data_IF_600196524727
#
_entry.id   IF_600196524727
#
_cell.length_a   1.000
_cell.length_b   1.000
_cell.length_c   1.000
_cell.angle_alpha   90.00
_cell.angle_beta   90.00
_cell.angle_gamma   90.00
#
_symmetry.space_group_name_H-M   'P 1'
#
loop_
_entity.id
_entity.type
_entity.pdbx_description
1 polymer ?
#
# COMPACT_ATOMS: atom_id res chain seq x y z
N UNK A 1 3.39 -9.52 -21.23
CA UNK A 1 1.87 -9.12 -21.35
C UNK A 1 1.94 -8.27 -22.77
N UNK A 2 1.27 -8.02 -23.98
CA UNK A 2 1.21 -6.54 -24.77
C UNK A 2 0.09 -6.03 -23.79
N UNK A 3 -0.40 -4.57 -23.71
CA UNK A 3 -0.96 -4.31 -23.36
C UNK A 3 -2.56 -4.73 -23.86
N UNK A 4 -3.41 -5.40 -23.05
CA UNK A 4 -4.72 -6.12 -23.51
C UNK A 4 -5.63 -4.76 -23.51
N UNK A 5 -5.99 -4.51 -24.68
CA UNK A 5 -7.11 -3.54 -24.71
C UNK A 5 -8.31 -3.81 -24.06
N UNK A 6 -8.60 -4.67 -23.69
CA UNK A 6 -9.72 -5.10 -22.91
C UNK A 6 -9.83 -4.03 -21.24
N UNK A 7 -8.48 -4.26 -21.01
CA UNK A 7 -8.00 -3.44 -19.37
C UNK A 7 -7.35 -2.48 -19.54
N UNK A 8 -7.02 -0.97 -19.92
CA UNK A 8 -6.52 -0.02 -20.33
C UNK A 8 -6.07 -0.17 -19.03
N UNK A 9 -6.04 -0.47 -17.55
CA UNK A 9 -5.48 -0.12 -16.21
C UNK A 9 -4.55 -0.50 -16.27
N UNK A 10 -4.00 -1.68 -16.67
CA UNK A 10 -3.02 -2.64 -16.27
C UNK A 10 -1.66 -1.32 -16.06
N UNK A 11 -1.27 -1.85 -14.13
CA UNK A 11 0.07 -0.27 -13.97
C UNK A 11 0.68 -0.93 -14.58
N UNK A 12 2.17 -0.08 -14.51
CA UNK A 12 3.29 -0.34 -14.86
C UNK A 12 3.83 -0.72 -13.20
N UNK A 13 4.39 -1.87 -13.66
CA UNK A 13 5.16 -2.42 -12.52
C UNK A 13 6.12 -1.14 -11.65
N UNK A 14 6.87 -0.15 -12.51
CA UNK A 14 7.70 0.84 -12.46
C UNK A 14 6.92 2.20 -11.26
N UNK A 15 5.38 2.40 -11.00
CA UNK A 15 5.38 2.87 -9.73
C UNK A 15 5.06 1.64 -8.75
N UNK A 16 4.50 0.47 -8.59
CA UNK A 16 4.64 -0.15 -7.13
C UNK A 16 5.91 -0.03 -6.70
N UNK A 17 7.01 -0.59 -8.06
CA UNK A 17 7.99 -0.66 -7.52
C UNK A 17 8.57 0.28 -6.77
N UNK A 18 8.04 1.63 -7.14
CA UNK A 18 8.64 2.65 -6.43
C UNK A 18 8.14 2.88 -4.75
N UNK A 19 6.90 2.30 -5.17
CA UNK A 19 6.01 2.68 -3.65
C UNK A 19 6.72 1.19 -2.51
N UNK A 20 7.30 0.47 -2.91
CA UNK A 20 7.99 -1.12 -2.63
C UNK A 20 9.22 -0.70 -2.76
N UNK A 21 10.18 -0.20 -3.15
CA UNK A 21 11.25 0.58 -3.09
C UNK A 21 11.37 1.38 -1.70
N UNK A 22 10.39 2.66 -1.70
CA UNK A 22 10.17 3.31 -0.27
C UNK A 22 9.85 2.73 0.83
N UNK A 23 9.40 1.74 1.20
CA UNK A 23 9.12 0.77 2.14
C UNK A 23 10.24 -0.20 2.56
N UNK A 24 10.90 -0.64 1.54
CA UNK A 24 12.21 -1.04 1.76
C UNK A 24 13.36 -0.28 2.34
N UNK A 25 13.50 1.16 1.89
CA UNK A 25 14.24 2.31 2.06
C UNK A 25 13.72 2.38 4.11
N UNK A 26 12.68 2.25 4.63
CA UNK A 26 12.17 2.67 5.83
C UNK A 26 13.05 0.84 6.38
N UNK A 27 12.51 0.11 6.35
CA UNK A 27 12.94 -1.46 6.90
C UNK A 27 14.59 -1.06 6.95
N UNK A 28 15.85 -1.00 6.02
CA UNK A 28 16.99 -0.78 5.95
C UNK A 28 17.53 0.68 6.90
N UNK A 29 16.41 1.61 7.05
CA UNK A 29 16.70 2.44 8.11
C UNK A 29 16.72 2.04 9.49
N UNK A 30 15.84 0.91 9.52
CA UNK A 30 15.23 0.74 10.34
C UNK A 30 16.18 -0.36 11.15
N UNK A 31 17.12 -1.02 10.10
CA UNK A 31 17.93 -1.92 11.08
C UNK A 31 19.47 -1.53 10.85
N UNK A 32 19.88 -0.18 10.63
CA UNK A 32 20.83 0.97 10.77
C UNK A 32 20.84 1.58 11.87
N UNK A 33 19.30 1.65 12.51
CA UNK A 33 18.83 2.24 14.24
C UNK A 33 19.65 1.68 15.23
N UNK A 34 20.42 2.24 15.93
CA UNK A 34 21.46 2.04 16.92
C UNK A 34 20.82 2.22 18.47
N UNK A 35 19.47 3.35 18.71
CA UNK A 35 18.50 3.21 19.49
C UNK A 35 17.96 2.59 20.05
N UNK A 36 17.97 1.49 21.26
CA UNK A 36 17.15 0.47 21.45
C UNK A 36 15.73 0.57 21.59
N UNK A 37 15.35 2.03 22.18
CA UNK A 37 14.32 2.88 22.69
C UNK A 37 13.20 2.71 20.88
N UNK A 38 13.76 3.15 20.29
CA UNK A 38 13.14 2.93 18.71
C UNK A 38 12.81 2.05 17.96
N UNK A 39 14.09 1.38 18.08
CA UNK A 39 14.09 -0.30 17.15
C UNK A 39 13.00 -0.87 18.13
N UNK A 40 12.72 -0.73 19.24
CA UNK A 40 11.93 -2.00 19.96
C UNK A 40 10.26 -1.62 19.63
N UNK A 41 10.85 -0.39 19.22
CA UNK A 41 8.66 0.67 19.28
C UNK A 41 8.84 0.37 17.40
N UNK A 42 9.80 -0.02 16.86
CA UNK A 42 9.90 -0.56 15.23
C UNK A 42 9.44 -1.52 15.21
N UNK A 43 9.70 -2.40 15.95
CA UNK A 43 9.73 -3.82 15.80
C UNK A 43 8.29 -4.24 16.43
N UNK A 44 7.52 -3.40 17.00
CA UNK A 44 6.41 -3.47 17.30
C UNK A 44 5.06 -3.64 16.18
N UNK A 45 5.46 -2.24 15.65
CA UNK A 45 4.82 -1.94 14.54
C UNK A 45 5.45 -2.93 13.12
N UNK A 46 6.61 -3.35 12.92
CA UNK A 46 6.28 -4.58 12.11
C UNK A 46 5.83 -5.54 12.51
N UNK A 47 5.66 -6.39 13.42
CA UNK A 47 5.60 -7.17 14.20
C UNK A 47 4.02 -7.38 13.72
N UNK A 48 3.19 -5.94 13.75
CA UNK A 48 2.02 -5.67 13.07
C UNK A 48 2.09 -5.82 12.09
N UNK A 49 2.67 -6.13 10.73
CA UNK A 49 2.79 -6.23 9.73
C UNK A 49 2.90 -7.19 9.24
N UNK A 50 3.64 -8.19 9.80
CA UNK A 50 3.54 -9.78 9.88
C UNK A 50 2.90 -10.35 10.03
N UNK A 51 2.03 -10.64 11.19
CA UNK A 51 0.71 -10.67 11.69
C UNK A 51 -0.30 -10.46 10.86
N UNK A 52 -0.13 -9.37 10.63
CA UNK A 52 -1.40 -9.09 8.82
C UNK A 52 -1.09 -9.75 7.55
N UNK A 53 0.05 -10.04 7.38
CA UNK A 53 0.36 -10.61 5.97
C UNK A 53 0.26 -11.93 5.94
N UNK A 54 0.65 -12.05 7.00
CA UNK A 54 0.06 -13.86 7.75
C UNK A 54 -0.62 -14.98 7.72
N UNK A 55 -1.63 -13.48 8.26
CA UNK A 55 -3.49 -13.91 8.21
C UNK A 55 -3.58 -13.81 7.25
N UNK A 56 -3.05 -12.74 5.98
CA UNK A 56 -3.74 -12.81 4.39
C UNK A 56 -3.05 -14.20 3.58
N UNK A 57 -2.19 -14.18 4.22
CA UNK A 57 -1.73 -15.42 3.44
C UNK A 57 -2.38 -16.85 3.85
N UNK A 58 -3.05 -16.89 5.05
CA UNK A 58 -3.49 -18.24 4.86
C UNK A 58 -5.04 -17.86 4.25
N UNK A 59 -5.41 -17.00 4.01
CA UNK A 59 -6.81 -16.71 3.60
C UNK A 59 -6.79 -16.87 2.20
N UNK A 60 -5.21 -16.65 1.69
CA UNK A 60 -5.32 -16.58 0.11
C UNK A 60 -4.55 -18.05 -0.19
N UNK A 61 -4.08 -19.05 0.56
CA UNK A 61 -4.29 -20.11 0.34
C UNK A 61 -5.15 -21.05 0.79
N UNK A 62 -5.94 -20.45 1.85
CA UNK A 62 -7.57 -21.54 1.34
C UNK A 62 -8.47 -21.26 0.24
N UNK A 63 -8.12 -19.92 -0.68
CA UNK A 63 -8.58 -19.57 -1.37
C UNK A 63 -8.20 -20.42 -2.70
N UNK A 64 -7.08 -20.52 -2.80
CA UNK A 64 -6.31 -21.27 -3.84
C UNK A 64 -6.02 -22.80 -4.08
N UNK A 65 -6.46 -23.16 -2.87
CA UNK A 65 -6.19 -24.72 -2.35
C UNK A 65 -4.44 -25.38 -2.31
N UNK A 66 -4.21 -25.73 -1.94
CA UNK A 66 -2.80 -26.40 -1.58
C UNK A 66 -1.84 -26.76 -2.70
N UNK A 67 -2.60 -27.10 -3.62
CA UNK A 67 -2.38 -27.05 -5.21
C UNK A 67 -1.60 -26.14 -5.68
N UNK A 68 -2.17 -25.25 -5.78
CA UNK A 68 -1.93 -23.52 -6.47
C UNK A 68 -0.59 -23.16 -6.07
N UNK A 69 0.02 -23.73 -4.73
CA UNK A 69 1.39 -22.90 -4.01
C UNK A 69 2.37 -24.05 -4.53
N UNK A 70 2.34 -24.62 -5.55
CA UNK A 70 3.38 -25.43 -6.19
C UNK A 70 3.52 -25.09 -7.76
N UNK A 71 2.75 -24.00 -8.62
CA UNK A 71 2.90 -23.21 -9.76
C UNK A 71 3.11 -21.96 -9.43
N UNK A 72 3.84 -21.68 -8.77
CA UNK A 72 5.20 -20.99 -8.34
C UNK A 72 5.89 -20.32 -10.04
N UNK A 73 5.65 -20.41 -11.37
CA UNK A 73 6.46 -19.84 -12.07
C UNK A 73 6.37 -18.33 -11.53
N UNK A 74 7.51 -17.88 -11.34
CA UNK A 74 7.73 -16.33 -11.05
C UNK A 74 7.39 -15.49 -12.21
N UNK A 75 6.67 -14.63 -12.21
CA UNK A 75 5.75 -14.01 -13.23
C UNK A 75 6.86 -12.39 -13.57
N UNK A 76 7.91 -12.84 -13.91
CA UNK A 76 9.08 -12.07 -14.50
C UNK A 76 8.56 -11.42 -15.90
N UNK A 77 7.84 -10.39 -15.93
CA UNK A 77 7.43 -9.09 -16.77
C UNK A 77 9.06 -9.27 -17.81
N UNK A 78 9.37 -9.83 -18.91
CA UNK A 78 10.79 -9.43 -19.86
C UNK A 78 10.43 -8.15 -20.23
N UNK A 79 9.90 -7.51 -20.41
CA UNK A 79 9.74 -5.80 -20.64
C UNK A 79 10.34 -4.75 -19.59
N UNK A 80 10.82 -5.43 -18.89
CA UNK A 80 11.91 -4.26 -17.45
C UNK A 80 12.77 -4.57 -17.48
N UNK A 81 13.79 -5.09 -18.06
CA UNK A 81 15.20 -5.52 -18.48
C UNK A 81 15.71 -3.48 -18.90
N UNK A 82 14.96 -2.32 -18.93
CA UNK A 82 15.65 -1.24 -19.17
C UNK A 82 15.28 0.13 -17.78
N UNK A 83 16.41 0.06 -17.57
CA UNK A 83 16.39 0.52 -15.74
C UNK A 83 16.00 2.21 -16.35
N UNK A 84 15.69 2.89 -14.66
CA UNK A 84 14.79 3.80 -14.97
C UNK A 84 14.80 5.09 -15.55
N UNK A 85 14.09 5.88 -15.97
CA UNK A 85 14.39 7.62 -15.79
C UNK A 85 13.58 8.05 -14.48
N UNK A 86 14.76 8.35 -13.44
CA UNK A 86 14.11 9.16 -12.51
C UNK A 86 13.02 10.26 -12.26
N UNK A 87 12.02 10.10 -11.64
CA UNK A 87 11.25 11.33 -11.47
C UNK A 87 9.91 10.92 -12.91
N UNK A 88 8.97 9.90 -12.35
CA UNK A 88 7.60 10.08 -13.33
C UNK A 88 6.96 11.00 -12.75
N UNK A 89 6.84 12.00 -14.06
CA UNK A 89 6.18 13.68 -13.59
C UNK A 89 4.78 12.97 -13.49
N UNK A 90 3.69 13.98 -12.40
CA UNK A 90 2.71 13.53 -12.20
C UNK A 90 1.65 13.55 -13.49
N UNK A 91 2.10 14.79 -13.97
CA UNK A 91 1.74 14.71 -15.80
C UNK A 91 1.53 13.14 -16.65
N UNK A 92 2.17 12.00 -16.58
CA UNK A 92 2.15 11.42 -16.74
C UNK A 92 1.33 9.95 -16.26
N UNK A 93 1.45 9.82 -14.92
CA UNK A 93 0.38 9.38 -13.98
C UNK A 93 -1.00 9.83 -14.62
N UNK A 94 -1.36 11.11 -14.94
CA UNK A 94 -2.32 11.32 -15.16
C UNK A 94 -2.79 11.63 -16.88
N UNK A 95 -1.95 11.41 -17.76
CA UNK A 95 -1.85 10.92 -18.97
C UNK A 95 -2.44 9.49 -19.28
N UNK A 96 -2.45 8.78 -18.82
CA UNK A 96 -3.28 7.50 -18.76
C UNK A 96 -4.17 7.45 -18.10
N UNK A 97 -5.04 5.99 -18.89
CA UNK A 97 -6.95 5.82 -18.10
C UNK A 97 -6.50 5.09 -17.02
N UNK A 98 -6.03 5.63 -16.02
CA UNK A 98 -6.26 4.47 -14.76
C UNK A 98 -7.25 4.96 -13.97
N UNK A 99 -7.43 3.91 -12.96
CA UNK A 99 -8.89 3.97 -12.42
C UNK A 99 -8.58 5.29 -11.40
N UNK A 100 -9.62 6.15 -11.48
CA UNK A 100 -9.55 7.10 -10.38
C UNK A 100 -9.11 6.18 -8.86
N UNK A 101 -9.40 5.37 -8.03
CA UNK A 101 -9.91 4.99 -6.95
C UNK A 101 -8.27 5.33 -7.02
N UNK A 102 -7.09 4.10 -7.55
CA UNK A 102 -6.18 4.51 -7.48
C UNK A 102 -5.36 5.47 -7.27
N UNK A 103 -5.56 6.27 -8.19
CA UNK A 103 -4.74 7.84 -8.57
C UNK A 103 -5.06 8.15 -7.68
N UNK A 104 -6.47 8.76 -7.16
CA UNK A 104 -6.29 9.00 -5.67
C UNK A 104 -5.95 8.67 -4.72
N UNK A 105 -5.41 7.26 -4.36
CA UNK A 105 -5.21 7.00 -3.36
C UNK A 105 -3.21 7.05 -3.02
N UNK A 106 -3.27 6.53 -4.23
CA UNK A 106 -1.34 6.82 -4.88
C UNK A 106 -1.22 8.51 -3.77
N UNK A 107 -1.85 9.24 -5.31
CA UNK A 107 -2.11 10.75 -4.70
C UNK A 107 -1.94 10.79 -2.87
N UNK A 108 -2.72 10.44 -2.29
CA UNK A 108 -2.34 10.54 -0.89
C UNK A 108 -1.72 9.71 -0.21
N UNK A 109 -1.06 8.67 -0.76
CA UNK A 109 0.15 7.90 0.04
C UNK A 109 1.29 8.82 -0.26
N UNK A 110 1.78 8.75 -1.11
CA UNK A 110 2.78 10.06 -1.53
C UNK A 110 2.85 11.20 -0.77
N UNK A 111 1.68 12.08 -0.35
CA UNK A 111 1.85 12.78 0.68
C UNK A 111 1.98 12.85 1.67
N UNK A 112 1.01 11.63 2.36
CA UNK A 112 1.03 11.03 3.73
C UNK A 112 2.87 10.26 4.18
N UNK A 113 2.78 9.85 3.40
CA UNK A 113 4.14 9.53 3.44
C UNK A 113 5.48 10.41 3.51
N UNK A 114 5.39 11.18 2.56
CA UNK A 114 6.72 12.43 2.58
C UNK A 114 6.66 12.93 3.68
N UNK A 115 5.32 13.57 4.11
CA UNK A 115 5.10 14.32 5.50
C UNK A 115 5.26 13.32 6.88
N UNK A 116 5.32 11.89 6.88
CA UNK A 116 5.69 10.89 7.74
C UNK A 116 6.96 11.25 8.17
N UNK A 117 7.76 10.68 6.96
CA UNK A 117 9.34 10.41 6.52
C UNK A 117 10.22 11.64 6.99
N UNK A 118 9.85 13.07 6.64
CA UNK A 118 10.00 14.12 6.86
C UNK A 118 10.06 14.44 7.94
N UNK A 119 9.17 14.22 9.02
CA UNK A 119 8.86 14.02 10.32
C UNK A 119 9.54 13.56 11.02
N UNK A 120 9.60 11.96 10.79
CA UNK A 120 10.30 11.04 11.80
C UNK A 120 11.29 11.37 11.88
N UNK A 121 12.19 12.04 11.37
CA UNK A 121 13.59 11.97 11.19
C UNK A 121 14.17 13.34 12.00
N UNK A 122 12.74 14.46 12.33
CA UNK A 122 13.09 15.36 12.93
C UNK A 122 13.44 14.88 14.17
N UNK A 123 14.38 15.74 14.92
CA UNK A 123 14.79 15.42 16.74
C UNK A 123 13.61 15.89 17.37
N UNK A 124 13.90 14.49 18.34
CA UNK A 124 12.02 14.57 19.18
C UNK A 124 10.88 14.59 18.58
N UNK A 125 10.86 13.83 17.23
CA UNK A 125 9.27 13.92 16.41
C UNK A 125 9.39 11.98 16.45
N UNK A 126 10.91 11.29 16.68
CA UNK A 126 10.26 9.95 15.94
C UNK A 126 9.39 9.48 17.56
N UNK A 127 7.87 8.23 16.63
CA UNK A 127 7.48 7.69 17.85
C UNK A 127 6.81 6.72 17.07
N UNK A 128 5.83 6.17 17.24
CA UNK A 128 5.04 4.79 17.42
C UNK A 128 4.47 5.23 15.92
N UNK A 129 3.33 6.35 16.35
CA UNK A 129 2.33 6.45 15.17
C UNK A 129 2.69 7.23 13.54
N UNK A 130 4.37 7.95 13.85
CA UNK A 130 4.53 8.22 12.52
C UNK A 130 5.18 6.80 12.05
N UNK A 131 5.90 6.34 12.60
CA UNK A 131 6.81 5.01 12.21
C UNK A 131 5.61 4.37 11.30
N UNK A 132 4.11 4.10 12.05
CA UNK A 132 3.10 3.23 11.58
C UNK A 132 2.93 3.69 10.44
N UNK A 133 2.80 5.25 10.31
CA UNK A 133 2.10 5.94 9.28
C UNK A 133 3.19 5.67 7.82
N UNK A 134 4.62 5.50 7.85
CA UNK A 134 5.79 5.71 7.53
C UNK A 134 5.21 4.20 6.46
N UNK A 135 5.10 3.29 7.05
CA UNK A 135 5.31 1.88 6.75
C UNK A 135 3.89 1.65 5.98
N UNK A 136 2.61 2.03 6.69
CA UNK A 136 1.38 1.68 6.20
C UNK A 136 0.80 2.52 4.75
N UNK A 137 1.26 3.79 4.49
CA UNK A 137 0.60 4.54 3.75
C UNK A 137 0.94 3.85 2.44
N UNK A 138 2.11 3.65 1.98
CA UNK A 138 2.38 3.09 1.05
C UNK A 138 1.91 1.44 0.34
N UNK A 139 1.03 0.95 1.68
CA UNK A 139 0.95 -0.49 1.08
C UNK A 139 -0.68 0.05 0.50
N UNK A 140 -1.38 1.33 1.08
CA UNK A 140 -2.87 1.04 0.32
C UNK A 140 -2.79 1.17 -1.16
N UNK A 141 -2.29 2.17 -2.05
CA UNK A 141 -2.22 1.94 -3.33
C UNK A 141 -1.70 0.46 -3.79
N UNK A 142 -0.53 0.13 -3.36
CA UNK A 142 -0.18 -1.25 -3.76
C UNK A 142 -1.24 -2.33 -4.03
N UNK A 143 -1.93 -2.16 -2.11
CA UNK A 143 -2.58 -3.29 -2.48
C UNK A 143 -3.92 -3.17 -3.40
N UNK A 144 -4.68 -2.01 -3.22
CA UNK A 144 -5.29 -1.29 -4.31
C UNK A 144 -5.40 -1.78 -5.84
N UNK A 145 -3.62 -1.52 -6.46
CA UNK A 145 -3.39 -1.89 -7.66
C UNK A 145 -3.65 -3.47 -7.88
N UNK A 146 -2.94 -4.60 -6.70
CA UNK A 146 -3.35 -5.90 -6.83
C UNK A 146 -5.11 -6.09 -6.82
N UNK A 147 -5.86 -5.23 -6.45
CA UNK A 147 -7.44 -5.79 -5.99
C UNK A 147 -7.65 -5.20 -7.52
N UNK A 148 -7.28 -4.47 -8.39
CA UNK A 148 -8.08 -3.58 -9.73
C UNK A 148 -7.03 -4.62 -10.56
N UNK A 149 -6.08 -5.36 -10.04
CA UNK A 149 -4.98 -6.36 -11.60
C UNK A 149 -5.86 -6.93 -11.60
N UNK A 150 -6.66 -8.56 -10.38
CA UNK A 150 -7.25 -9.55 -9.94
C UNK A 150 -8.98 -8.95 -10.93
N UNK A 151 -9.59 -8.24 -10.80
CA UNK A 151 -10.72 -7.63 -11.32
C UNK A 151 -10.64 -7.47 -13.15
N UNK A 152 -9.16 -7.55 -13.50
CA UNK A 152 -9.27 -7.63 -15.07
C UNK A 152 -8.94 -9.16 -15.44
N UNK A 153 -8.44 -10.44 -14.56
CA UNK A 153 -8.15 -11.19 -14.38
C UNK A 153 -9.38 -12.16 -14.83
N UNK A 154 -9.26 -13.36 -15.82
CA UNK A 154 -10.40 -14.16 -15.94
C UNK A 154 -10.39 -15.31 -15.39
N UNK A 155 -9.56 -15.28 -14.14
CA UNK A 155 -9.50 -16.42 -13.28
C UNK A 155 -10.28 -17.08 -12.49
N UNK A 156 -11.20 -18.30 -11.85
CA UNK A 156 -12.12 -18.23 -11.27
C UNK A 156 -11.78 -17.89 -9.93
N UNK A 157 -10.51 -17.76 -9.40
CA UNK A 157 -9.74 -16.96 -7.97
C UNK A 157 -9.80 -15.54 -7.98
N UNK A 158 -9.33 -15.12 -9.27
CA UNK A 158 -9.29 -13.86 -9.09
C UNK A 158 -10.47 -12.53 -8.53
N UNK A 159 -11.75 -12.61 -8.16
CA UNK A 159 -12.66 -12.13 -7.54
C UNK A 159 -12.88 -12.14 -6.10
N UNK A 160 -12.11 -13.69 -5.78
CA UNK A 160 -11.87 -13.90 -4.12
C UNK A 160 -10.65 -13.35 -3.99
N UNK A 161 -9.55 -12.90 -4.86
CA UNK A 161 -8.48 -12.69 -4.36
C UNK A 161 -8.27 -10.89 -4.45
N UNK A 162 -9.04 -10.44 -5.55
CA UNK A 162 -9.52 -8.84 -5.16
C UNK A 162 -10.49 -8.37 -4.35
N UNK A 163 -11.16 -9.55 -3.54
CA UNK A 163 -11.89 -9.17 -2.11
C UNK A 163 -10.80 -9.35 -0.98
N UNK A 164 -9.86 -9.72 -1.26
CA UNK A 164 -8.95 -9.95 0.16
C UNK A 164 -7.80 -8.85 0.01
N UNK A 165 -7.46 -8.44 -1.38
CA UNK A 165 -6.60 -7.43 -1.39
C UNK A 165 -7.30 -6.27 -0.73
N UNK A 166 -8.39 -6.11 -1.26
CA UNK A 166 -9.00 -4.94 -0.68
C UNK A 166 -9.56 -4.85 0.65
N UNK A 167 -9.98 -5.93 1.31
CA UNK A 167 -9.49 -5.82 2.63
C UNK A 167 -8.05 -5.10 3.53
N UNK A 168 -7.40 -5.77 2.79
CA UNK A 168 -6.17 -5.96 2.93
C UNK A 168 -5.35 -4.10 2.78
N UNK A 169 -6.06 -3.74 1.72
CA UNK A 169 -5.99 -2.01 1.76
C UNK A 169 -6.67 -1.40 2.34
N UNK A 170 -7.64 -2.30 3.13
CA UNK A 170 -8.70 -1.16 4.66
C UNK A 170 -8.13 -2.04 5.70
N UNK A 171 -7.49 -2.86 5.85
CA UNK A 171 -6.52 -2.22 7.35
C UNK A 171 -5.42 -1.55 7.16
N UNK A 172 -4.59 -1.57 6.31
CA UNK A 172 -3.49 -0.21 6.17
C UNK A 172 -3.97 1.19 6.04
N UNK A 173 -5.15 1.28 5.68
CA UNK A 173 -5.48 2.97 5.46
C UNK A 173 -6.18 3.01 7.12
N UNK A 174 -6.77 2.02 7.85
CA UNK A 174 -7.24 2.00 8.79
C UNK A 174 -6.55 2.35 10.10
N UNK A 175 -5.21 1.64 9.80
CA UNK A 175 -4.23 1.99 10.92
C UNK A 175 -3.41 3.26 10.96
N UNK A 176 -3.34 3.73 9.39
CA UNK A 176 -2.79 5.02 9.05
C UNK A 176 -3.64 6.17 9.61
N UNK A 177 -4.65 5.75 9.37
CA UNK A 177 -5.59 7.11 9.86
C UNK A 177 -6.03 7.16 11.47
N UNK A 178 -5.84 5.99 12.24
CA UNK A 178 -6.11 5.96 13.56
C UNK A 178 -4.69 7.05 14.22
N UNK A 179 -3.54 6.49 13.32
CA UNK A 179 -1.69 7.13 13.87
C UNK A 179 -2.15 8.36 13.53
N UNK A 180 -2.77 8.98 12.29
CA UNK A 180 -2.80 9.96 11.80
C UNK A 180 -3.56 10.87 13.05
N UNK A 181 -4.80 10.64 13.14
CA UNK A 181 -5.53 10.70 14.35
C UNK A 181 -5.01 11.00 16.15
N UNK A 182 -4.42 10.04 16.25
CA UNK A 182 -3.27 9.83 17.35
C UNK A 182 -2.11 11.38 17.27
N UNK A 183 -1.61 11.22 16.29
CA UNK A 183 -0.41 12.40 15.83
C UNK A 183 -1.28 13.75 15.93
N UNK A 184 -2.45 13.84 15.46
CA UNK A 184 -3.44 14.88 15.97
C UNK A 184 -3.64 15.87 16.90
N UNK A 185 -3.73 14.68 17.86
CA UNK A 185 -4.57 14.43 19.42
C UNK A 185 -3.08 15.04 19.91
N UNK A 186 -1.52 14.72 19.89
CA UNK A 186 -0.58 15.04 20.36
C UNK A 186 -0.21 16.39 20.11
N UNK A 187 -0.95 17.56 19.36
CA UNK A 187 -0.89 18.70 19.12
C UNK A 187 0.72 19.10 17.80
N UNK A 188 0.61 17.37 17.07
CA UNK A 188 1.32 17.98 15.96
C UNK A 188 -0.15 19.10 14.62
N UNK A 189 -0.55 19.86 14.97
CA UNK A 189 -1.62 20.24 13.89
C UNK A 189 -0.79 20.92 13.15
N UNK A 190 -0.85 20.51 12.24
CA UNK A 190 -0.80 20.67 10.41
C UNK A 190 -1.98 20.73 9.56
N UNK A 191 -2.32 22.15 9.19
CA UNK A 191 -3.11 21.76 8.49
C UNK A 191 -3.14 20.56 7.37
N UNK A 192 -2.57 20.09 6.99
CA UNK A 192 -2.45 18.74 6.31
C UNK A 192 -2.89 17.51 6.54
N UNK A 193 -2.72 17.56 8.23
CA UNK A 193 -3.08 16.56 8.97
C UNK A 193 -4.83 15.95 8.69
N UNK A 194 -5.57 17.58 8.79
CA UNK A 194 -7.08 17.59 8.58
C UNK A 194 -7.36 16.66 7.06
N UNK A 195 -6.28 17.25 6.20
CA UNK A 195 -7.04 16.56 4.54
C UNK A 195 -6.41 15.11 4.78
N UNK A 196 -5.60 14.70 5.57
CA UNK A 196 -4.95 13.30 5.22
C UNK A 196 -5.80 12.34 5.97
N UNK A 197 -6.72 13.00 7.07
CA UNK A 197 -7.68 12.15 7.74
C UNK A 197 -8.61 11.87 7.02
N UNK A 198 -9.48 13.21 6.40
CA UNK A 198 -10.37 13.23 5.42
C UNK A 198 -10.48 12.69 4.07
N UNK A 199 -9.33 12.70 3.64
CA UNK A 199 -9.40 11.93 2.46
C UNK A 199 -9.03 10.65 2.51
N UNK A 200 -8.71 9.93 3.96
CA UNK A 200 -8.61 8.67 4.26
C UNK A 200 -9.78 7.63 4.62
N UNK A 201 -11.10 9.14 5.32
CA UNK A 201 -12.10 8.23 5.36
C UNK A 201 -13.17 8.60 3.96
N UNK A 202 -12.77 9.17 3.18
CA UNK A 202 -13.25 9.04 1.91
C UNK A 202 -12.72 7.59 0.97
N UNK A 203 -11.82 7.56 0.84
CA UNK A 203 -10.60 6.36 0.58
C UNK A 203 -11.61 5.14 1.28
N UNK A 204 -11.61 4.85 2.13
CA UNK A 204 -11.89 3.80 3.09
C UNK A 204 -13.31 3.37 2.77
N UNK A 205 -14.44 4.27 2.35
CA UNK A 205 -15.77 4.75 1.75
C UNK A 205 -15.94 3.80 0.18
N UNK A 206 -15.10 4.67 -0.54
CA UNK A 206 -15.30 3.89 -1.95
C UNK A 206 -14.56 2.38 -1.94
N UNK A 207 -13.41 2.10 -1.03
CA UNK A 207 -12.95 0.77 -1.46
C UNK A 207 -13.39 -0.27 -0.45
N UNK A 208 -14.86 0.22 0.27
CA UNK A 208 -15.15 -0.60 0.99
C UNK A 208 -16.63 -0.60 0.24
N UNK A 209 -17.22 0.33 -0.74
CA UNK A 209 -18.28 0.14 -2.00
C UNK A 209 -17.49 -1.21 -2.92
N UNK A 210 -16.14 -0.65 -3.37
CA UNK A 210 -15.85 -1.55 -4.42
C UNK A 210 -15.86 -3.22 -3.38
N UNK A 211 -15.08 -3.46 -2.88
CA UNK A 211 -14.86 -4.82 -1.68
C UNK A 211 -16.60 -5.21 -1.78
N UNK A 212 -17.49 -4.70 -1.30
CA UNK A 212 -18.80 -5.10 -1.45
C UNK A 212 -19.11 -6.12 -3.08
N UNK A 213 -18.43 -5.92 -3.97
CA UNK A 213 -18.67 -6.51 -5.04
C UNK A 213 -18.18 -7.93 -5.13
N UNK A 214 -17.30 -8.47 -4.31
CA UNK A 214 -16.84 -9.62 -4.53
C UNK A 214 -17.09 -10.33 -2.74
N UNK A 215 -17.01 -12.13 -3.33
CA UNK A 215 -17.50 -12.84 -2.24
C UNK A 215 -16.88 -12.37 -1.15
N UNK A 216 -17.52 -12.60 -0.30
CA UNK A 216 -17.15 -12.48 1.66
C UNK A 216 -16.41 -13.95 1.85
N UNK A 217 -15.04 -13.84 2.24
CA UNK A 217 -14.45 -15.29 2.75
C UNK A 217 -14.51 -15.39 4.27
#
# INVERSE_FOLDING_TARGET
MPHDPANPWLFRRDELDMLEDEIDGVFDLHEQSRDPVNRTMEETVIGEQTKTEDSYERRLSDVLGPDALLEDEPHVCEHCKDGFPEGVALKDLLSKKRDPLYVRSYLWATKVFVWARESYWKQGMRNRDMFRVNVNACLVPVKIAFALAEEGHGDAHAPSIAGLEYDLALVYLARTRESLGALRTMGLAYADLVWMIEEADALAAEIKDRRSRFPSL
#
